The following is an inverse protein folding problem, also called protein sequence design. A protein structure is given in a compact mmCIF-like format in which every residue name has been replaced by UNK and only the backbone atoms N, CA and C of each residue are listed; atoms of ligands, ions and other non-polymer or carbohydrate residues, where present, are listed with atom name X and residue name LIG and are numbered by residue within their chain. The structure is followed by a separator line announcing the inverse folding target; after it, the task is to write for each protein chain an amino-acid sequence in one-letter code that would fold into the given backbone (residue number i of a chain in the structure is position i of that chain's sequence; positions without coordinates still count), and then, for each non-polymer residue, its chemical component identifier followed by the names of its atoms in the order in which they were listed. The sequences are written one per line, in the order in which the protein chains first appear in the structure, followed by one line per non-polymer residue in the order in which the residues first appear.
data_IF_683787796633
#
_entry.id   IF_683787796633
#
_cell.length_a   1.000
_cell.length_b   1.000
_cell.length_c   1.000
_cell.angle_alpha   90.00
_cell.angle_beta   90.00
_cell.angle_gamma   90.00
#
_symmetry.space_group_name_H-M   'P 1'
#
loop_
_entity.id
_entity.type
_entity.pdbx_description
1 polymer ?
#
# COMPACT_ATOMS: atom_id res chain seq x y z
N UNK A 1 -7.67 1.52 -25.89
CA UNK A 1 -7.16 1.86 -25.25
C UNK A 1 -6.86 1.36 -23.94
N UNK A 2 -5.31 1.36 -23.27
CA UNK A 2 -5.37 1.02 -22.32
C UNK A 2 -4.98 2.47 -21.00
N UNK A 3 -4.47 1.96 -19.98
CA UNK A 3 -4.52 2.78 -18.55
C UNK A 3 -3.44 4.26 -19.13
N UNK A 4 -2.22 3.58 -19.37
CA UNK A 4 -1.24 4.49 -19.88
C UNK A 4 -1.77 5.60 -21.18
N UNK A 5 -2.15 5.61 -22.08
CA UNK A 5 -2.97 6.53 -22.92
C UNK A 5 -4.28 6.92 -22.41
N UNK A 6 -4.67 6.22 -21.23
CA UNK A 6 -5.85 7.39 -20.23
C UNK A 6 -5.04 8.22 -19.65
N UNK A 7 -4.06 8.02 -18.76
CA UNK A 7 -3.60 9.26 -18.12
C UNK A 7 -3.05 9.66 -18.85
N UNK A 8 -2.58 10.24 -20.39
CA UNK A 8 -2.06 11.31 -21.14
C UNK A 8 -3.61 12.47 -21.74
N UNK A 9 -4.59 10.88 -21.91
CA UNK A 9 -5.94 12.54 -21.82
C UNK A 9 -6.07 12.63 -21.22
N UNK A 10 -5.75 12.67 -19.35
CA UNK A 10 -5.84 13.08 -18.55
C UNK A 10 -4.87 14.32 -18.38
N UNK A 11 -4.25 14.72 -19.34
CA UNK A 11 -2.98 15.83 -18.86
C UNK A 11 -1.87 15.38 -18.10
N UNK A 12 -1.54 14.18 -17.80
CA UNK A 12 -0.89 13.95 -16.81
C UNK A 12 0.63 14.22 -17.60
N UNK A 13 1.20 14.78 -16.78
CA UNK A 13 3.08 15.51 -17.12
C UNK A 13 3.89 14.59 -16.08
N UNK A 14 3.96 14.30 -15.12
CA UNK A 14 4.41 13.18 -14.10
C UNK A 14 4.96 12.11 -14.89
N UNK A 15 6.45 11.20 -14.59
CA UNK A 15 6.38 10.60 -14.93
C UNK A 15 5.56 8.90 -14.67
N UNK A 16 5.50 8.00 -15.21
CA UNK A 16 4.86 6.76 -14.70
C UNK A 16 5.76 5.87 -14.92
N UNK A 17 6.11 5.31 -13.87
CA UNK A 17 6.76 3.71 -13.38
C UNK A 17 5.85 2.69 -13.67
N UNK A 18 6.17 1.82 -14.42
CA UNK A 18 5.45 -0.03 -15.25
C UNK A 18 7.04 -0.77 -14.41
N UNK A 19 5.62 -1.34 -13.79
CA UNK A 19 6.69 -2.86 -12.79
C UNK A 19 6.08 -3.94 -13.57
N UNK A 20 7.23 -4.82 -14.36
CA UNK A 20 6.61 -6.43 -14.86
C UNK A 20 7.47 -7.21 -14.89
N UNK A 21 7.14 -8.04 -15.46
CA UNK A 21 8.46 -9.26 -16.02
C UNK A 21 9.11 -8.96 -16.92
N UNK A 22 10.33 -9.30 -17.44
CA UNK A 22 11.52 -9.09 -18.58
C UNK A 22 10.19 -9.08 -20.11
N UNK A 23 10.67 -8.41 -20.93
CA UNK A 23 9.51 -8.24 -22.58
C UNK A 23 8.59 -6.89 -21.96
N UNK A 24 8.21 -6.52 -20.73
CA UNK A 24 7.07 -5.69 -20.50
C UNK A 24 6.97 -4.21 -21.46
N UNK A 25 8.24 -4.07 -21.37
CA UNK A 25 8.15 -2.82 -22.25
C UNK A 25 8.43 -3.18 -23.89
N UNK A 26 8.81 -3.89 -24.26
CA UNK A 26 8.40 -4.44 -25.57
C UNK A 26 6.74 -4.56 -25.89
N UNK A 27 6.48 -5.51 -24.91
CA UNK A 27 5.19 -6.05 -25.06
C UNK A 27 3.83 -4.36 -25.07
N UNK A 28 4.38 -3.81 -24.48
CA UNK A 28 3.52 -2.21 -24.00
C UNK A 28 3.56 -1.65 -25.25
N UNK A 29 4.67 -1.60 -26.14
CA UNK A 29 5.57 -0.93 -27.07
C UNK A 29 5.31 -1.51 -28.65
N UNK A 30 4.40 -2.55 -28.52
CA UNK A 30 4.49 -3.30 -29.48
C UNK A 30 2.74 -3.49 -29.92
N UNK A 31 1.84 -2.77 -28.82
CA UNK A 31 0.33 -2.57 -28.95
C UNK A 31 0.38 -1.35 -29.94
N UNK A 32 -0.39 -1.36 -31.11
CA UNK A 32 -0.83 -0.27 -31.71
C UNK A 32 -1.76 0.83 -30.80
N UNK A 33 -1.28 2.13 -30.75
CA UNK A 33 -1.61 3.40 -30.47
C UNK A 33 -1.18 3.49 -28.83
N UNK A 34 -0.60 2.74 -28.22
CA UNK A 34 0.21 2.55 -27.11
C UNK A 34 1.82 2.84 -26.73
N UNK A 35 2.63 3.49 -28.30
CA UNK A 35 3.84 3.56 -28.40
C UNK A 35 3.71 5.05 -28.06
N UNK A 36 4.77 5.13 -27.23
CA UNK A 36 5.62 6.51 -26.01
C UNK A 36 5.61 7.82 -27.00
N UNK A 37 5.72 7.36 -28.14
CA UNK A 37 5.76 9.02 -29.13
C UNK A 37 5.17 10.07 -29.11
N UNK A 38 4.23 9.86 -28.72
CA UNK A 38 3.15 10.42 -28.55
C UNK A 38 2.63 10.88 -26.69
N UNK A 39 3.14 10.44 -26.22
CA UNK A 39 2.82 10.49 -24.73
C UNK A 39 3.51 12.28 -23.94
N UNK A 40 3.08 12.33 -23.27
CA UNK A 40 3.33 14.09 -22.24
C UNK A 40 3.91 13.66 -21.40
N UNK A 41 4.42 12.44 -20.99
CA UNK A 41 5.22 12.04 -19.95
C UNK A 41 6.18 11.16 -20.12
N UNK A 42 6.81 10.47 -19.33
CA UNK A 42 8.00 9.50 -19.12
C UNK A 42 7.30 8.38 -18.94
N UNK A 43 7.95 7.28 -19.13
CA UNK A 43 7.63 5.88 -19.40
C UNK A 43 8.61 5.36 -18.55
N UNK A 44 9.02 4.96 -17.05
CA UNK A 44 10.34 3.87 -16.71
C UNK A 44 9.71 2.56 -16.19
N UNK A 45 10.26 1.86 -17.66
CA UNK A 45 10.16 0.44 -17.43
C UNK A 45 10.77 -0.29 -16.68
N UNK A 46 10.56 -0.51 -15.04
CA UNK A 46 11.43 -1.78 -14.37
C UNK A 46 10.99 -3.46 -14.07
N UNK A 47 11.98 -3.79 -15.74
CA UNK A 47 11.56 -5.22 -15.75
C UNK A 47 12.30 -6.02 -14.84
N UNK A 48 11.75 -7.05 -14.53
CA UNK A 48 12.31 -8.13 -13.67
C UNK A 48 12.58 -9.18 -14.21
N UNK A 49 13.35 -9.94 -14.10
CA UNK A 49 13.67 -11.84 -14.79
C UNK A 49 12.62 -12.75 -13.89
N UNK A 50 12.61 -13.60 -14.55
CA UNK A 50 11.45 -14.70 -13.86
C UNK A 50 12.20 -15.09 -12.32
N UNK A 51 13.20 -15.24 -12.35
CA UNK A 51 13.98 -15.86 -11.22
C UNK A 51 14.21 -14.51 -9.89
N UNK A 52 13.95 -13.18 -9.55
CA UNK A 52 14.20 -12.48 -9.16
C UNK A 52 13.80 -12.70 -7.41
N UNK A 53 15.06 -11.74 -6.97
CA UNK A 53 14.86 -11.79 -5.52
C UNK A 53 13.81 -10.52 -4.98
N UNK A 54 12.84 -11.26 -4.17
CA UNK A 54 12.17 -9.95 -3.32
C UNK A 54 13.22 -8.84 -3.34
N UNK A 55 12.09 -7.50 -3.86
CA UNK A 55 13.14 -6.65 -3.56
C UNK A 55 11.88 -5.04 -3.63
N UNK A 56 12.24 -3.55 -3.30
CA UNK A 56 11.44 -2.70 -3.16
C UNK A 56 11.77 -2.01 -4.94
N UNK A 57 10.56 -1.76 -5.23
CA UNK A 57 10.49 -1.58 -6.74
C UNK A 57 10.35 -0.28 -6.72
N UNK A 58 9.87 0.20 -5.80
CA UNK A 58 9.32 1.99 -5.81
C UNK A 58 9.25 2.62 -4.58
N UNK A 59 9.85 3.55 -3.91
CA UNK A 59 9.93 4.14 -2.54
C UNK A 59 9.73 5.85 -2.83
N UNK A 60 8.78 6.23 -1.93
CA UNK A 60 8.84 7.71 -1.30
C UNK A 60 9.30 8.23 -0.16
N UNK A 61 9.27 9.48 0.73
CA UNK A 61 9.35 9.73 1.77
C UNK A 61 8.00 9.53 2.59
N UNK A 62 6.92 9.07 1.70
CA UNK A 62 5.37 8.60 2.45
C UNK A 62 5.21 7.19 2.43
N UNK A 63 5.43 6.42 1.06
CA UNK A 63 5.14 5.08 0.97
C UNK A 63 6.07 4.22 0.47
N UNK A 64 6.40 2.61 0.14
CA UNK A 64 7.22 1.86 -0.36
C UNK A 64 6.07 1.00 -1.04
N UNK A 65 7.00 0.03 -2.44
CA UNK A 65 5.64 -0.66 -2.74
C UNK A 65 7.30 -1.96 -3.25
N UNK A 66 7.09 -2.84 -2.55
CA UNK A 66 7.89 -4.05 -2.69
C UNK A 66 6.94 -5.12 -3.11
N UNK A 67 7.68 -6.33 -3.88
CA UNK A 67 8.02 -6.93 -5.17
C UNK A 67 8.03 -8.37 -4.69
N UNK A 68 7.62 -9.55 -5.12
CA UNK A 68 7.59 -10.84 -4.90
C UNK A 68 6.92 -11.52 -5.64
N UNK A 69 8.10 -12.60 -6.39
CA UNK A 69 7.94 -13.46 -7.31
C UNK A 69 6.77 -14.57 -6.60
N UNK A 70 5.54 -14.83 -7.35
CA UNK A 70 4.58 -15.50 -6.52
C UNK A 70 4.56 -17.20 -7.89
N UNK A 71 4.00 -18.26 -7.21
CA UNK A 71 3.94 -19.24 -8.32
C UNK A 71 2.97 -19.37 -9.12
N UNK A 72 2.87 -19.38 -9.98
CA UNK A 72 2.29 -19.53 -11.38
C UNK A 72 2.66 -20.43 -12.48
N UNK A 73 1.91 -20.21 -13.61
CA UNK A 73 2.51 -20.92 -14.61
C UNK A 73 3.40 -20.31 -15.57
N UNK A 74 3.70 -19.28 -15.60
CA UNK A 74 3.88 -18.10 -16.42
C UNK A 74 4.67 -17.09 -15.43
N UNK A 75 5.82 -16.48 -15.46
CA UNK A 75 6.48 -15.18 -14.64
C UNK A 75 5.02 -14.69 -14.36
N UNK A 76 4.96 -14.38 -12.75
CA UNK A 76 3.84 -13.62 -11.62
C UNK A 76 4.60 -13.41 -10.75
N UNK A 77 3.77 -12.02 -10.16
CA UNK A 77 4.44 -11.24 -9.29
C UNK A 77 3.17 -10.82 -8.06
N UNK A 78 3.60 -10.71 -7.32
CA UNK A 78 2.62 -9.71 -6.43
C UNK A 78 3.18 -8.67 -5.33
N UNK A 79 2.28 -7.88 -5.08
CA UNK A 79 3.30 -6.49 -4.70
C UNK A 79 2.40 -6.21 -2.86
N UNK A 80 3.33 -5.78 -2.24
CA UNK A 80 2.90 -4.97 -1.22
C UNK A 80 3.17 -3.37 -1.36
N UNK A 81 1.75 -2.91 -0.87
CA UNK A 81 2.20 -1.47 -0.98
C UNK A 81 2.23 -1.06 0.83
N UNK A 82 2.93 -0.29 1.40
CA UNK A 82 3.12 0.29 2.60
C UNK A 82 3.40 1.76 2.36
N UNK A 83 2.77 2.24 3.36
CA UNK A 83 2.84 3.92 3.70
C UNK A 83 3.52 3.51 5.02
N UNK A 84 4.32 4.97 4.64
CA UNK A 84 5.89 4.59 6.14
C UNK A 84 4.88 5.73 7.66
N UNK A 85 5.01 4.92 8.61
CA UNK A 85 4.32 5.32 9.83
C UNK A 85 4.69 6.78 9.70
N UNK A 86 3.57 7.81 10.60
CA UNK A 86 3.66 9.03 10.45
C UNK A 86 4.03 9.66 11.91
N UNK A 87 4.45 10.52 12.02
CA UNK A 87 4.27 11.05 13.12
C UNK A 87 3.19 11.35 14.28
N UNK A 88 2.87 11.34 15.66
CA UNK A 88 1.87 11.51 16.34
C UNK A 88 1.16 13.16 15.96
N UNK A 89 -0.41 13.50 16.46
CA UNK A 89 -0.58 14.83 16.14
C UNK A 89 -0.08 15.74 17.69
N UNK A 90 0.40 16.78 16.75
CA UNK A 90 1.39 17.42 17.68
C UNK A 90 0.36 18.67 18.36
N UNK A 91 0.54 18.45 19.71
CA UNK A 91 0.02 19.20 20.72
C UNK A 91 0.37 20.61 20.78
N UNK A 92 -0.31 21.81 19.45
CA UNK A 92 0.82 22.76 19.35
C UNK A 92 0.16 23.79 20.80
N UNK A 93 -0.78 23.59 21.84
CA UNK A 93 -1.35 24.37 22.82
C UNK A 93 -0.64 23.57 23.35
N UNK A 94 -0.14 22.86 23.80
CA UNK A 94 1.00 22.22 25.14
C UNK A 94 2.70 22.81 24.82
N UNK A 95 2.65 22.39 23.29
CA UNK A 95 3.97 23.47 22.66
C UNK A 95 4.25 24.77 23.30
N UNK A 96 3.11 25.39 23.08
CA UNK A 96 3.12 26.94 23.15
C UNK A 96 3.13 27.31 24.73
N UNK A 97 2.26 26.13 26.00
CA UNK A 97 2.94 26.51 27.07
C UNK A 97 4.03 26.47 27.31
N UNK A 98 4.73 25.21 26.94
CA UNK A 98 6.36 24.72 27.18
C UNK A 98 7.38 25.92 26.78
N UNK A 99 6.71 26.97 25.78
CA UNK A 99 7.59 27.82 25.36
C UNK A 99 7.75 27.69 23.93
N UNK A 100 7.74 27.01 22.94
CA UNK A 100 7.76 26.55 21.95
C UNK A 100 6.68 26.82 20.80
N UNK A 101 7.15 28.82 20.82
CA UNK A 101 5.70 29.32 20.07
C UNK A 101 5.68 29.80 18.71
N UNK A 102 7.32 29.57 18.71
CA UNK A 102 7.88 29.87 16.58
C UNK A 102 6.88 28.89 15.80
N UNK A 103 7.00 28.84 14.54
CA UNK A 103 6.62 28.13 13.79
C UNK A 103 7.87 26.81 13.61
N UNK A 104 8.82 27.27 13.49
CA UNK A 104 10.11 26.19 12.93
C UNK A 104 10.23 25.72 14.36
N UNK A 105 9.65 25.81 15.65
CA UNK A 105 9.87 25.22 16.70
C UNK A 105 8.85 24.32 16.63
N UNK A 106 7.42 24.22 15.91
CA UNK A 106 6.75 23.32 15.62
C UNK A 106 6.79 22.09 14.83
N UNK A 107 7.27 22.52 13.80
CA UNK A 107 8.22 21.60 12.60
C UNK A 107 8.76 20.74 13.25
N UNK A 108 9.87 21.36 13.77
CA UNK A 108 10.90 20.34 13.97
C UNK A 108 10.64 19.42 15.39
N UNK A 109 9.83 19.75 16.51
CA UNK A 109 9.01 19.01 17.51
C UNK A 109 7.92 18.05 16.69
N UNK A 110 7.74 17.90 15.50
CA UNK A 110 6.79 17.23 14.60
C UNK A 110 7.50 16.28 13.70
N UNK A 111 8.90 16.82 13.24
CA UNK A 111 9.80 15.88 12.66
C UNK A 111 10.44 14.88 13.76
N UNK A 112 10.21 14.76 15.04
CA UNK A 112 10.75 14.65 15.92
C UNK A 112 12.21 15.11 17.06
N UNK A 113 12.35 16.16 16.64
CA UNK A 113 13.65 16.95 17.00
C UNK A 113 13.39 17.74 18.31
N UNK A 114 14.57 17.68 19.09
CA UNK A 114 14.23 18.76 20.81
C UNK A 114 14.33 19.91 19.75
N UNK A 115 13.85 20.83 20.39
CA UNK A 115 13.93 22.30 20.86
C UNK A 115 14.56 22.92 21.55
N UNK A 116 15.65 23.47 21.57
CA UNK A 116 16.06 24.46 22.06
C UNK A 116 15.32 26.03 22.20
N UNK A 117 15.05 26.79 23.90
CA UNK A 117 14.55 27.21 23.89
C UNK A 117 14.97 28.92 24.02
N UNK A 118 14.84 29.95 23.88
CA UNK A 118 15.60 31.08 24.16
C UNK A 118 15.80 31.64 25.80
N UNK A 119 15.08 31.02 26.63
CA UNK A 119 14.81 31.10 27.75
C UNK A 119 15.66 29.98 28.40
N UNK A 120 16.68 29.28 27.72
CA UNK A 120 17.43 28.61 28.11
C UNK A 120 16.97 27.11 28.77
N UNK A 121 15.31 27.00 28.16
CA UNK A 121 14.95 25.79 28.41
C UNK A 121 14.88 24.59 27.16
N UNK A 122 14.78 23.05 27.04
CA UNK A 122 14.19 22.60 25.68
C UNK A 122 12.84 22.10 25.91
N UNK A 123 12.06 22.32 25.32
CA UNK A 123 11.37 20.87 24.22
C UNK A 123 11.10 19.39 23.89
N UNK A 124 10.70 18.58 23.92
CA UNK A 124 10.57 17.05 23.94
C UNK A 124 10.06 16.69 22.82
N UNK A 125 9.81 16.15 21.84
CA UNK A 125 9.02 15.60 21.29
C UNK A 125 7.69 14.72 21.92
N UNK A 126 8.54 13.57 22.60
CA UNK A 126 7.30 13.26 23.55
C UNK A 126 6.36 13.55 24.15
N UNK A 127 6.93 15.16 24.74
CA UNK A 127 5.89 15.85 25.71
C UNK A 127 4.80 16.56 24.50
N UNK A 128 4.98 16.25 23.34
CA UNK A 128 3.74 17.32 22.83
C UNK A 128 3.58 16.28 21.26
N UNK A 129 3.57 14.90 20.93
CA UNK A 129 3.30 14.47 19.98
C UNK A 129 2.57 13.34 20.94
N UNK A 130 1.18 13.14 20.56
CA UNK A 130 0.76 11.59 20.90
C UNK A 130 1.54 10.78 19.71
N UNK A 131 0.34 9.75 20.08
CA UNK A 131 1.41 7.60 19.63
C UNK A 131 1.24 8.36 18.26
N UNK A 132 2.35 8.13 17.70
CA UNK A 132 2.90 7.42 15.85
C UNK A 132 1.64 6.58 15.80
N UNK A 133 1.29 7.30 14.52
CA UNK A 133 0.26 6.96 13.37
C UNK A 133 0.65 5.96 12.51
N UNK A 134 0.05 4.66 12.79
CA UNK A 134 0.54 3.57 11.55
C UNK A 134 0.43 3.72 10.52
N UNK A 135 1.26 3.79 9.09
CA UNK A 135 0.36 3.66 7.92
C UNK A 135 -0.46 2.78 7.13
N UNK A 136 -0.77 3.14 6.32
CA UNK A 136 -2.25 1.99 5.98
C UNK A 136 -1.24 1.10 4.88
N UNK A 137 -1.38 -0.47 5.09
CA UNK A 137 -1.02 -1.58 3.70
C UNK A 137 -1.87 -1.86 3.15
N UNK A 138 -1.59 -2.40 1.45
CA UNK A 138 -2.16 -3.14 0.99
C UNK A 138 -1.21 -4.59 0.09
N UNK A 139 -1.42 -5.59 0.14
CA UNK A 139 -0.96 -6.47 -0.68
C UNK A 139 -2.12 -6.88 -2.28
N UNK A 140 -1.49 -6.79 -2.97
CA UNK A 140 -2.50 -7.07 -4.58
C UNK A 140 -1.44 -8.75 -4.87
N UNK A 141 -1.86 -9.93 -4.59
CA UNK A 141 -1.49 -11.32 -4.57
C UNK A 141 -2.31 -11.37 -6.39
N UNK A 142 -1.94 -11.30 -7.37
CA UNK A 142 -2.44 -11.64 -8.63
C UNK A 142 -2.57 -13.54 -8.45
N UNK A 143 -2.67 -13.90 -9.71
CA UNK A 143 -2.88 -15.78 -10.61
C UNK A 143 -1.82 -16.41 -9.95
N UNK A 144 -2.24 -17.35 -8.89
CA UNK A 144 -0.89 -17.84 -8.03
C UNK A 144 -1.50 -19.02 -7.79
N UNK A 145 -1.26 -19.88 -7.55
CA UNK A 145 -1.23 -21.36 -6.48
C UNK A 145 -0.44 -20.57 -4.69
N UNK A 146 -1.55 -21.38 -3.73
CA UNK A 146 -1.04 -21.22 -2.37
C UNK A 146 0.21 -21.23 -2.25
N UNK A 147 1.18 -19.86 -1.90
CA UNK A 147 2.44 -20.22 -1.80
C UNK A 147 3.04 -19.06 -0.47
N UNK A 148 3.94 -19.34 -0.18
CA UNK A 148 4.22 -18.82 0.33
C UNK A 148 5.13 -17.35 0.74
N UNK A 149 5.44 -16.60 -0.53
CA UNK A 149 5.55 -15.33 -1.20
C UNK A 149 3.78 -14.82 -0.95
N UNK A 150 2.99 -15.25 -1.49
CA UNK A 150 1.44 -14.49 -1.44
C UNK A 150 1.11 -14.27 0.20
N UNK A 151 1.78 -15.18 1.09
CA UNK A 151 1.62 -15.47 2.34
C UNK A 151 2.46 -14.37 3.10
N UNK A 152 3.72 -14.10 2.59
CA UNK A 152 4.62 -13.15 3.34
C UNK A 152 3.68 -11.74 2.88
N UNK A 153 3.79 -11.53 1.44
CA UNK A 153 3.22 -10.33 0.97
C UNK A 153 1.87 -9.83 2.05
N UNK A 154 0.98 -10.49 2.64
CA UNK A 154 -0.33 -10.86 3.31
C UNK A 154 -0.42 -10.25 3.95
N UNK A 155 0.73 -10.71 5.27
CA UNK A 155 1.08 -10.67 6.87
C UNK A 155 0.90 -9.42 6.92
N UNK A 156 -0.32 -9.19 8.10
CA UNK A 156 -1.09 -8.35 8.52
C UNK A 156 -1.41 -7.06 7.82
N UNK A 157 -1.50 -6.78 6.44
CA UNK A 157 -2.08 -5.89 5.99
C UNK A 157 -3.18 -5.51 6.25
N UNK A 158 -3.44 -4.38 6.25
CA UNK A 158 -4.83 -3.83 5.92
C UNK A 158 -6.07 -3.71 4.82
N UNK A 159 -5.56 -4.16 3.77
CA UNK A 159 -6.74 -4.92 2.71
C UNK A 159 -5.52 -6.01 1.88
N UNK A 160 -6.09 -7.16 1.32
CA UNK A 160 -5.59 -7.73 0.69
C UNK A 160 -6.48 -7.73 -0.51
N UNK A 161 -5.92 -8.09 -1.24
CA UNK A 161 -6.61 -8.23 -2.84
C UNK A 161 -5.57 -9.88 -3.12
N UNK A 162 -6.95 -10.59 -3.23
CA UNK A 162 -6.03 -12.07 -3.77
C UNK A 162 -7.11 -12.71 -4.90
N UNK A 163 -6.43 -13.57 -5.86
CA UNK A 163 -7.17 -13.91 -6.95
C UNK A 163 -7.83 -14.77 -6.11
N UNK A 164 -9.36 -15.64 -7.09
CA UNK A 164 -10.28 -16.67 -6.51
C UNK A 164 -10.67 -17.34 -7.54
N UNK A 165 -9.49 -17.65 -8.91
CA UNK A 165 -10.20 -17.85 -9.84
C UNK A 165 -11.62 -19.30 -10.07
N UNK A 166 -11.19 -19.94 -8.80
CA UNK A 166 -11.58 -21.31 -9.14
C UNK A 166 -12.87 -21.71 -7.36
N UNK A 167 -13.73 -22.27 -7.56
CA UNK A 167 -14.72 -22.80 -6.31
C UNK A 167 -13.52 -23.76 -5.65
N UNK A 168 -13.91 -23.99 -4.50
CA UNK A 168 -13.29 -24.96 -3.53
C UNK A 168 -13.32 -27.00 -4.38
N UNK A 169 -14.39 -26.91 -4.96
CA UNK A 169 -15.21 -28.13 -6.13
C UNK A 169 -14.26 -28.45 -6.82
N UNK A 170 -13.54 -26.97 -7.64
CA UNK A 170 -12.45 -27.31 -8.85
C UNK A 170 -10.45 -27.18 -7.96
N UNK A 171 -10.90 -27.54 -6.97
CA UNK A 171 -9.12 -27.63 -6.04
C UNK A 171 -7.89 -28.23 -7.06
N UNK A 172 -8.22 -29.61 -7.83
CA UNK A 172 -7.46 -30.17 -8.84
C UNK A 172 -7.35 -28.91 -10.09
N UNK A 173 -8.37 -28.68 -10.76
CA UNK A 173 -8.08 -27.94 -12.05
C UNK A 173 -7.26 -26.30 -11.45
N UNK A 174 -7.41 -25.99 -10.06
CA UNK A 174 -6.83 -24.77 -9.84
C UNK A 174 -5.15 -25.01 -9.43
N UNK A 175 -4.86 -26.20 -8.69
CA UNK A 175 -4.19 -26.95 -8.52
C UNK A 175 -2.88 -26.71 -9.99
N UNK A 176 -3.86 -27.63 -11.33
CA UNK A 176 -3.29 -27.64 -12.78
C UNK A 176 -2.67 -26.68 -13.25
N UNK A 177 -3.68 -25.37 -13.29
CA UNK A 177 -3.57 -24.48 -13.99
C UNK A 177 -2.73 -23.27 -13.32
N UNK A 178 -2.20 -23.23 -12.06
CA UNK A 178 -1.66 -22.50 -11.39
C UNK A 178 -2.13 -21.43 -10.38
N UNK A 179 -3.47 -21.91 -9.80
CA UNK A 179 -4.82 -20.63 -9.25
C UNK A 179 -5.00 -21.46 -7.97
N UNK A 180 -5.51 -20.16 -7.40
CA UNK A 180 -5.90 -20.00 -6.02
C UNK A 180 -7.35 -20.83 -6.06
N UNK A 181 -7.98 -21.03 -4.90
CA UNK A 181 -9.37 -21.59 -5.06
C UNK A 181 -9.75 -20.37 -3.72
N UNK A 182 -11.25 -20.03 -3.89
CA UNK A 182 -11.64 -18.73 -2.90
C UNK A 182 -11.29 -19.43 -1.27
N UNK A 183 -11.38 -20.81 -1.44
CA UNK A 183 -10.81 -21.38 0.21
C UNK A 183 -9.49 -21.16 0.53
N UNK A 184 -8.69 -21.16 -0.92
CA UNK A 184 -7.64 -20.94 -0.29
C UNK A 184 -7.09 -20.09 -0.20
N UNK A 185 -7.92 -18.88 -0.79
CA UNK A 185 -7.70 -17.33 -0.97
C UNK A 185 -7.57 -16.91 0.91
N UNK A 186 -9.22 -17.34 1.13
CA UNK A 186 -9.51 -16.75 2.77
C UNK A 186 -8.66 -17.43 3.56
N UNK A 187 -8.40 -18.74 3.89
CA UNK A 187 -7.14 -19.11 4.41
C UNK A 187 -6.14 -18.55 4.69
N UNK A 188 -5.33 -18.58 3.42
CA UNK A 188 -4.05 -17.42 3.57
C UNK A 188 -4.59 -16.27 4.39
N UNK A 189 -5.70 -15.37 3.53
CA UNK A 189 -5.82 -14.11 4.45
C UNK A 189 -6.44 -14.11 5.64
N UNK A 190 -6.69 -15.62 6.32
CA UNK A 190 -6.62 -15.42 7.89
C UNK A 190 -5.27 -15.71 8.49
N UNK A 191 -4.77 -16.71 8.09
CA UNK A 191 -3.40 -17.18 8.22
C UNK A 191 -2.35 -15.77 8.72
N UNK A 192 -2.44 -14.86 7.87
CA UNK A 192 -1.59 -13.80 7.50
C UNK A 192 -1.93 -12.26 8.35
N UNK A 193 -3.71 -12.95 9.12
CA UNK A 193 -3.88 -11.72 10.02
C UNK A 193 -4.35 -10.37 8.87
N UNK A 194 -4.29 -10.65 7.63
CA UNK A 194 -4.87 -9.83 6.72
C UNK A 194 -5.71 -8.92 7.04
N UNK A 195 -6.96 -7.52 7.07
CA UNK A 195 -8.18 -7.22 7.18
C UNK A 195 -8.49 -6.97 8.42
N UNK A 196 -7.55 -7.42 9.41
CA UNK A 196 -7.97 -7.45 11.14
C UNK A 196 -8.33 -6.12 11.64
N UNK A 197 -7.63 -5.09 10.94
CA UNK A 197 -7.86 -3.26 11.10
C UNK A 197 -8.79 -3.25 10.11
N UNK A 198 -9.86 -2.78 10.60
CA UNK A 198 -10.81 -1.77 9.48
C UNK A 198 -10.13 -0.64 9.18
N UNK A 199 -9.97 -0.46 7.78
CA UNK A 199 -9.33 0.74 6.84
C UNK A 199 -9.27 1.55 7.76
N UNK A 200 -8.78 2.82 7.59
CA UNK A 200 -9.16 3.94 8.79
C UNK A 200 -10.06 4.94 8.07
N UNK A 201 -10.20 5.06 6.60
CA UNK A 201 -11.23 5.72 5.82
C UNK A 201 -12.70 5.59 6.42
N UNK A 202 -12.71 3.99 6.77
CA UNK A 202 -14.33 3.15 7.48
C UNK A 202 -14.71 4.13 8.47
N UNK A 203 -14.29 4.83 9.20
CA UNK A 203 -13.78 5.19 10.66
C UNK A 203 -14.99 6.81 10.74
N UNK A 204 -14.55 7.16 9.58
CA UNK A 204 -15.17 8.46 9.13
C UNK A 204 -16.65 8.12 8.88
N UNK A 205 -17.00 7.56 8.88
CA UNK A 205 -18.42 6.91 8.19
C UNK A 205 -19.28 5.99 9.16
N UNK A 206 -19.43 5.11 10.24
CA UNK A 206 -19.77 5.52 11.07
C UNK A 206 -21.01 6.21 11.78
N UNK A 207 -22.45 6.24 11.73
CA UNK A 207 -23.22 6.84 12.06
C UNK A 207 -23.21 6.03 13.34
N UNK A 208 -23.11 6.34 14.56
CA UNK A 208 -23.64 5.71 16.10
C UNK A 208 -25.22 5.62 15.79
N UNK A 209 -25.71 4.51 15.06
CA UNK A 209 -26.57 3.54 15.13
C UNK A 209 -26.58 3.12 16.23
N UNK A 210 -26.57 3.75 17.80
CA UNK A 210 -27.28 2.98 19.20
C UNK A 210 -28.15 3.45 19.67
N UNK A 211 -29.42 3.21 18.43
CA UNK A 211 -31.00 3.42 19.21
C UNK A 211 -31.17 1.82 19.23
N UNK A 212 -31.33 1.51 20.40
CA UNK A 212 -31.82 0.07 20.78
C UNK A 212 -33.75 0.50 21.14
N UNK A 213 -33.94 0.47 20.02
CA UNK A 213 -36.10 0.53 20.04
C UNK A 213 -36.58 -0.99 20.86
N UNK A 214 -36.15 -0.06 22.25
CA UNK A 214 -37.61 -1.14 23.19
C UNK A 214 -38.74 -0.33 23.11
N UNK A 215 -39.59 -1.09 22.34
CA UNK A 215 -40.96 -1.22 22.37
C UNK A 215 -41.47 -2.46 22.73
N UNK A 216 -42.00 -3.53 23.85
CA UNK A 216 -43.40 -3.43 24.30
C UNK A 216 -44.39 -2.94 23.25
N UNK A 217 -45.97 -3.80 22.84
CA UNK A 217 -45.90 -4.77 23.39
C UNK A 217 -46.37 -6.02 22.77
#
# INVERSE_FOLDING_TARGET
MGVISTLALLDRDEPLVVVGPAGTEEAVRAMPGLANDWLPYEVDYRELPEDFSPQTVYETGEFAVTVRPVEHRVPCMGFRFEERTRAGHLDAEKARRLGATEHEHLRALKRGERVALESGGTVDPADVLGPERPGVSFAYVMDTRPCEAGRTLADGVDLLYHEATFGDDQAERAADTGHSTARQAARLAKDAGAGRRPPRWSRKRRPSSRTRRRRRN
#
